data_IF_338069648877
#
_entry.id   IF_338069648877
#
_cell.length_a   1.000
_cell.length_b   1.000
_cell.length_c   1.000
_cell.angle_alpha   90.00
_cell.angle_beta   90.00
_cell.angle_gamma   90.00
#
_symmetry.space_group_name_H-M   'P 1'
#
loop_
_entity.id
_entity.type
_entity.pdbx_description
1 polymer ?
#
# COMPACT_ATOMS: atom_id res chain seq x y z
N UNK A 1 -20.02 0.02 -8.75
CA UNK A 1 -18.69 1.63 -8.29
C UNK A 1 -18.88 1.79 -6.87
N UNK A 2 -16.97 1.45 -6.34
CA UNK A 2 -17.02 1.16 -5.31
C UNK A 2 -15.55 1.64 -5.13
N UNK A 3 -14.87 1.88 -5.70
CA UNK A 3 -13.70 2.18 -5.92
C UNK A 3 -12.96 3.12 -4.96
N UNK A 4 -13.89 4.41 -4.39
CA UNK A 4 -13.50 5.30 -3.91
C UNK A 4 -13.73 5.49 -2.71
N UNK A 5 -14.65 3.90 -1.95
CA UNK A 5 -14.61 3.82 -0.60
C UNK A 5 -13.31 2.61 -0.34
N UNK A 6 -13.34 1.94 -1.38
CA UNK A 6 -12.09 0.95 -1.01
C UNK A 6 -10.59 1.68 -1.08
N UNK A 7 -10.47 2.88 -1.73
CA UNK A 7 -9.18 3.68 -1.44
C UNK A 7 -9.06 4.46 -0.65
N UNK A 8 -10.18 4.85 0.24
CA UNK A 8 -10.39 6.03 1.49
C UNK A 8 -10.25 4.14 3.06
N UNK A 9 -10.86 2.89 3.13
CA UNK A 9 -10.44 2.43 3.44
C UNK A 9 -9.01 2.40 3.77
N UNK A 10 -8.38 1.69 2.37
CA UNK A 10 -7.34 1.54 2.25
C UNK A 10 -5.84 2.50 2.98
N UNK A 11 -6.12 3.96 2.58
CA UNK A 11 -5.44 4.97 3.02
C UNK A 11 -6.02 5.26 4.14
N UNK A 12 -7.04 4.87 5.21
CA UNK A 12 -6.86 4.86 6.40
C UNK A 12 -5.74 3.52 6.92
N UNK A 13 -5.52 2.44 6.41
CA UNK A 13 -5.05 1.64 6.91
C UNK A 13 -3.24 1.63 6.83
N UNK A 14 -3.06 2.43 5.55
CA UNK A 14 -1.98 2.99 5.49
C UNK A 14 -1.25 3.77 6.56
N UNK A 15 -2.23 4.91 6.63
CA UNK A 15 -1.75 5.73 7.98
C UNK A 15 -1.56 5.03 8.89
N UNK A 16 -2.55 3.91 9.60
CA UNK A 16 -2.33 3.31 10.81
C UNK A 16 -0.84 2.35 10.72
N UNK A 17 -0.70 1.87 9.49
CA UNK A 17 0.43 1.10 9.18
C UNK A 17 1.17 1.52 7.90
N UNK A 18 2.22 2.43 8.23
CA UNK A 18 2.96 2.85 7.16
C UNK A 18 3.76 1.88 6.05
N UNK A 19 4.56 0.34 7.24
CA UNK A 19 4.89 -0.37 6.94
C UNK A 19 4.64 -1.72 6.11
N UNK A 20 3.04 -1.79 6.77
CA UNK A 20 2.59 -2.76 5.53
C UNK A 20 2.44 -2.03 3.89
N UNK A 21 1.75 -0.41 4.24
CA UNK A 21 1.52 0.28 2.92
C UNK A 21 3.19 -0.43 1.80
N UNK A 22 4.19 -0.37 2.99
CA UNK A 22 5.56 -0.39 2.27
C UNK A 22 5.72 -1.88 1.33
N UNK A 23 4.85 -2.60 2.12
CA UNK A 23 4.88 -4.00 2.10
C UNK A 23 4.03 -4.33 0.80
N UNK A 24 2.74 -4.16 0.71
CA UNK A 24 1.94 -4.03 -0.41
C UNK A 24 2.82 -3.60 -1.71
N UNK A 25 3.57 -2.26 -1.28
CA UNK A 25 3.87 -1.50 -2.45
C UNK A 25 4.82 -2.68 -3.45
N UNK A 26 5.84 -2.94 -2.37
CA UNK A 26 7.06 -3.63 -2.56
C UNK A 26 6.18 -5.24 -3.79
N UNK A 27 5.34 -5.75 -2.89
CA UNK A 27 4.72 -7.53 -3.47
C UNK A 27 4.25 -6.69 -4.95
N UNK A 28 3.67 -5.65 -5.23
CA UNK A 28 2.85 -5.37 -6.49
C UNK A 28 3.84 -4.96 -7.53
N UNK A 29 4.80 -4.47 -7.34
CA UNK A 29 6.13 -4.09 -8.12
C UNK A 29 6.77 -5.34 -7.88
N UNK A 30 6.46 -6.36 -7.33
CA UNK A 30 7.55 -7.49 -8.05
C UNK A 30 6.42 -8.29 -9.08
N UNK A 31 5.47 -8.12 -8.40
CA UNK A 31 4.25 -9.05 -9.76
C UNK A 31 3.97 -8.71 -10.36
N UNK A 32 3.99 -7.19 -11.02
CA UNK A 32 4.25 -6.19 -12.28
C UNK A 32 3.23 -5.64 -12.74
N UNK A 33 1.93 -5.73 -12.13
CA UNK A 33 0.97 -5.93 -12.02
C UNK A 33 0.55 -4.03 -12.56
N UNK A 34 0.71 -3.78 -13.42
CA UNK A 34 0.44 -2.16 -13.35
C UNK A 34 -0.75 -1.02 -12.87
N UNK A 35 -1.89 -2.07 -13.21
CA UNK A 35 -3.11 -1.54 -12.31
C UNK A 35 -3.12 -1.46 -10.98
N UNK A 36 -2.67 -2.45 -10.36
CA UNK A 36 -2.51 -2.82 -8.45
C UNK A 36 -1.97 -1.70 -8.56
N UNK A 37 -0.75 -1.27 -9.00
CA UNK A 37 0.12 -0.36 -8.32
C UNK A 37 -0.21 0.81 -8.48
N UNK A 38 -1.15 0.82 -9.44
CA UNK A 38 -1.77 2.49 -9.95
C UNK A 38 -2.95 2.73 -8.81
N UNK A 39 -3.23 1.92 -8.45
CA UNK A 39 -4.41 1.44 -6.78
C UNK A 39 -3.50 1.61 -5.84
N UNK A 40 -2.49 1.06 -5.65
CA UNK A 40 -1.58 1.40 -4.83
C UNK A 40 -1.15 2.35 -4.03
N UNK A 41 -0.60 3.38 -5.08
CA UNK A 41 0.22 4.27 -4.90
C UNK A 41 -1.21 5.46 -4.93
N UNK A 42 -2.23 5.52 -5.43
CA UNK A 42 -3.41 6.20 -5.32
C UNK A 42 -4.08 6.45 -3.73
N UNK A 43 -4.10 4.99 -3.12
CA UNK A 43 -3.97 5.08 -1.53
C UNK A 43 -3.17 5.36 -0.83
N UNK A 44 -1.91 5.28 -1.06
CA UNK A 44 -0.95 6.24 -0.33
C UNK A 44 -0.85 7.33 -0.39
N UNK A 45 -0.58 7.86 -1.61
CA UNK A 45 -1.07 9.46 -2.11
C UNK A 45 -2.41 9.92 -0.86
N UNK A 46 -3.81 9.51 -0.75
CA UNK A 46 -4.58 9.69 -0.37
C UNK A 46 -4.07 9.65 0.94
N UNK A 47 -3.50 8.81 1.76
CA UNK A 47 -3.04 8.16 3.06
C UNK A 47 -1.76 9.74 3.33
N UNK A 48 -0.87 10.40 2.43
CA UNK A 48 -0.09 11.12 2.82
C UNK A 48 1.09 10.23 2.95
N UNK A 49 1.31 9.86 2.12
CA UNK A 49 2.62 8.68 2.34
C UNK A 49 3.47 8.57 0.72
N UNK A 50 4.46 8.45 1.14
CA UNK A 50 5.11 8.76 -0.78
C UNK A 50 5.05 7.87 -1.37
N UNK A 51 4.87 7.94 -2.34
CA UNK A 51 4.60 7.09 -3.31
C UNK A 51 5.68 6.10 -3.65
N UNK A 52 6.60 5.80 -3.62
CA UNK A 52 8.32 4.86 -3.42
C UNK A 52 7.97 3.86 -2.22
N UNK A 53 6.92 4.36 -1.25
CA UNK A 53 7.49 4.04 -0.05
C UNK A 53 8.15 4.82 1.32
N UNK A 54 7.44 4.51 2.10
CA UNK A 54 8.25 5.07 3.77
C UNK A 54 9.19 4.83 3.45
N UNK A 55 10.63 5.12 3.40
CA UNK A 55 11.80 4.95 3.01
C UNK A 55 12.25 5.07 4.59
N UNK A 56 13.18 3.61 4.72
CA UNK A 56 13.43 3.11 6.21
C UNK A 56 12.56 2.46 6.86
N UNK A 57 12.02 0.98 6.79
CA UNK A 57 12.01 0.52 8.25
C UNK A 57 12.52 -1.06 7.96
N UNK A 58 14.18 -1.43 8.70
CA UNK A 58 14.47 -2.31 8.75
C UNK A 58 14.24 -3.29 9.65
N UNK A 59 13.34 -4.00 9.13
CA UNK A 59 13.15 -5.21 9.22
C UNK A 59 11.87 -6.01 8.83
N UNK A 60 12.25 -7.82 8.23
CA UNK A 60 11.40 -8.74 8.01
C UNK A 60 9.59 -8.35 8.03
N UNK A 61 9.05 -8.10 6.66
CA UNK A 61 7.27 -8.31 6.55
C UNK A 61 6.62 -9.16 7.48
N UNK A 62 5.60 -9.04 8.53
CA UNK A 62 5.02 -9.78 9.32
C UNK A 62 4.34 -10.30 7.85
N UNK A 63 4.19 -12.08 8.10
CA UNK A 63 3.66 -12.64 6.84
C UNK A 63 2.04 -12.07 6.59
N UNK A 64 1.45 -12.45 5.09
CA UNK A 64 0.42 -11.90 4.53
C UNK A 64 -0.34 -12.10 4.94
N UNK A 65 -1.53 -11.36 5.11
CA UNK A 65 -3.08 -11.80 5.16
C UNK A 65 -3.39 -12.58 4.32
N UNK A 66 -3.64 -13.77 4.57
CA UNK A 66 -4.49 -14.96 4.07
C UNK A 66 -5.67 -14.35 4.28
N UNK A 67 -6.72 -14.33 2.98
CA UNK A 67 -7.95 -13.90 3.05
C UNK A 67 -8.89 -15.14 3.11
#
# INVERSE_FOLDING_TARGET
>A
MPDRHHDEAMAEAFRANPAYAAELLASVKADGDAAELAIVRRQMAKAGLPEEGPENATGSPPRAFEG
#
